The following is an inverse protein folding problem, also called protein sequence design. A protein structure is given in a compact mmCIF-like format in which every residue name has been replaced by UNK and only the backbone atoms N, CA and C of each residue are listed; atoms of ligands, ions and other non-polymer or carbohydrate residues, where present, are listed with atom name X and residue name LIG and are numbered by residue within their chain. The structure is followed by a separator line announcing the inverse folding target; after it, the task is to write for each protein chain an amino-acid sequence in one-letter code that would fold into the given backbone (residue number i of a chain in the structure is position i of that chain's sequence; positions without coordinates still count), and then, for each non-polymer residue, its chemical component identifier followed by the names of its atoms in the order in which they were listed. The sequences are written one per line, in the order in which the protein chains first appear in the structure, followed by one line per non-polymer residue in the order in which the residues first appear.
data_IF_158292696026
#
_entry.id   IF_158292696026
#
_cell.length_a   1.000
_cell.length_b   1.000
_cell.length_c   1.000
_cell.angle_alpha   90.00
_cell.angle_beta   90.00
_cell.angle_gamma   90.00
#
_symmetry.space_group_name_H-M   'P 1'
#
loop_
_entity.id
_entity.type
_entity.pdbx_description
1 polymer ?
#
# COMPACT_ATOMS: atom_id res chain seq x y z
N UNK A 1 17.71 3.50 -12.02
CA UNK A 1 18.19 4.56 -10.96
C UNK A 1 18.91 5.21 -12.15
N UNK A 2 19.08 6.92 -11.90
CA UNK A 2 19.48 7.82 -12.52
C UNK A 2 21.07 7.26 -12.11
N UNK A 3 21.74 8.19 -12.99
CA UNK A 3 23.21 8.76 -13.30
C UNK A 3 24.03 9.13 -11.97
N UNK A 4 23.36 10.14 -11.36
CA UNK A 4 24.22 10.34 -10.19
C UNK A 4 24.04 9.90 -9.29
N UNK A 5 23.55 8.75 -8.74
CA UNK A 5 23.33 8.01 -7.83
C UNK A 5 24.29 6.85 -7.74
N UNK A 6 24.76 6.47 -9.08
CA UNK A 6 25.94 5.65 -9.39
C UNK A 6 26.79 6.09 -9.52
N UNK A 7 27.18 7.27 -9.66
CA UNK A 7 28.47 8.16 -9.68
C UNK A 7 28.98 8.63 -8.79
N UNK A 8 28.64 8.73 -7.69
CA UNK A 8 28.93 8.60 -6.14
C UNK A 8 29.26 7.34 -4.90
N UNK A 9 28.53 6.23 -5.88
CA UNK A 9 27.71 5.15 -4.67
C UNK A 9 27.29 5.41 -3.04
N UNK A 10 26.40 6.51 -3.37
CA UNK A 10 25.85 7.26 -2.57
C UNK A 10 24.83 5.95 -1.47
N UNK A 11 23.85 5.25 -2.46
CA UNK A 11 23.27 4.42 -1.83
C UNK A 11 24.24 3.58 -1.07
N UNK A 12 25.63 2.91 -1.64
CA UNK A 12 26.47 1.70 -0.81
C UNK A 12 26.83 2.72 0.31
N UNK A 13 27.44 4.11 0.25
CA UNK A 13 27.84 4.57 1.44
C UNK A 13 26.34 5.23 2.75
N UNK A 14 25.61 5.39 2.25
CA UNK A 14 24.46 5.47 2.87
C UNK A 14 24.22 3.60 3.83
N UNK A 15 24.33 2.89 3.33
CA UNK A 15 23.54 1.82 3.78
C UNK A 15 24.65 0.99 4.73
N UNK A 16 25.93 1.42 4.36
CA UNK A 16 27.66 1.05 4.77
C UNK A 16 27.23 1.95 6.45
N UNK A 17 27.17 3.73 6.60
CA UNK A 17 27.06 3.83 7.52
C UNK A 17 25.75 3.79 8.41
N UNK A 18 24.56 3.93 7.57
CA UNK A 18 23.50 3.22 9.05
C UNK A 18 23.91 1.74 9.23
N UNK A 19 24.20 0.85 8.86
CA UNK A 19 24.48 -0.33 9.40
C UNK A 19 25.23 -0.44 10.42
N UNK A 20 26.81 0.40 10.09
CA UNK A 20 27.86 0.50 11.18
C UNK A 20 26.80 1.24 12.43
N UNK A 21 26.18 2.71 12.45
CA UNK A 21 25.95 3.05 13.78
C UNK A 21 24.51 2.01 14.24
N UNK A 22 24.21 1.24 13.33
CA UNK A 22 23.14 0.54 14.06
C UNK A 22 23.58 -0.50 14.92
N UNK A 23 25.00 -0.94 14.77
CA UNK A 23 25.98 -2.08 15.98
C UNK A 23 26.50 -1.64 16.32
N UNK A 24 26.72 0.27 16.69
CA UNK A 24 27.30 1.52 17.65
C UNK A 24 26.28 1.80 19.25
N UNK A 25 26.47 0.80 20.35
CA UNK A 25 26.41 0.77 21.58
C UNK A 25 25.77 1.92 22.28
N UNK A 26 24.69 1.88 22.79
CA UNK A 26 24.03 3.29 23.95
C UNK A 26 22.35 2.71 23.73
N UNK A 27 21.63 3.71 24.47
CA UNK A 27 20.57 3.22 24.20
C UNK A 27 19.70 3.95 22.89
N UNK A 28 20.19 4.04 21.62
CA UNK A 28 19.44 5.10 21.05
C UNK A 28 20.30 3.93 19.68
N UNK A 29 20.21 2.99 19.38
CA UNK A 29 20.94 2.88 17.89
C UNK A 29 20.35 3.26 16.98
N UNK A 30 21.34 3.17 16.04
CA UNK A 30 20.92 4.16 14.74
C UNK A 30 21.62 5.16 14.33
N UNK A 31 21.31 6.19 12.90
CA UNK A 31 22.09 7.57 12.89
C UNK A 31 20.95 8.34 12.31
N UNK A 32 21.27 9.41 12.46
CA UNK A 32 19.95 10.46 11.90
C UNK A 32 20.59 11.10 10.50
N UNK A 33 19.35 11.91 9.89
CA UNK A 33 19.95 12.23 8.42
C UNK A 33 20.85 13.57 8.82
N UNK A 34 20.96 14.28 9.78
CA UNK A 34 22.21 15.40 9.77
C UNK A 34 23.65 14.56 9.93
N UNK A 35 23.63 13.56 10.54
CA UNK A 35 25.18 13.13 11.04
C UNK A 35 24.92 11.79 9.45
N UNK A 36 24.56 11.79 8.65
CA UNK A 36 24.22 10.70 7.69
C UNK A 36 24.95 11.77 5.79
N UNK A 37 24.51 13.11 6.20
CA UNK A 37 24.84 13.94 5.21
C UNK A 37 26.30 14.20 5.81
N UNK A 38 26.31 14.50 7.05
CA UNK A 38 27.98 14.83 7.59
C UNK A 38 28.70 12.99 6.82
N UNK A 39 28.18 11.99 7.46
CA UNK A 39 29.27 11.04 6.59
C UNK A 39 29.02 11.07 5.43
N UNK A 40 28.12 11.41 4.65
CA UNK A 40 29.20 11.12 3.08
C UNK A 40 29.16 12.72 2.55
N UNK A 41 29.89 13.58 3.29
CA UNK A 41 30.17 14.80 3.24
C UNK A 41 31.43 14.71 2.45
N UNK A 42 31.25 15.13 0.47
CA UNK A 42 32.49 14.71 -0.35
C UNK A 42 32.14 15.68 -1.43
N UNK A 43 33.36 16.07 -1.64
CA UNK A 43 33.06 17.37 -2.60
C UNK A 43 32.34 17.42 -3.88
N UNK A 44 31.53 17.71 -3.80
CA UNK A 44 30.55 18.13 -5.29
C UNK A 44 29.11 16.91 -4.88
N UNK A 45 29.09 16.25 -4.04
CA UNK A 45 27.70 16.08 -3.39
C UNK A 45 26.87 16.59 -2.73
N UNK A 46 25.70 16.77 -3.70
CA UNK A 46 24.66 17.59 -2.75
C UNK A 46 24.07 16.83 -1.72
N UNK A 47 23.48 18.06 -0.46
CA UNK A 47 23.24 17.38 0.76
C UNK A 47 21.73 16.88 0.10
N UNK A 48 20.84 17.89 -0.55
CA UNK A 48 19.51 17.06 -1.41
C UNK A 48 19.67 15.13 -1.38
N UNK A 49 20.49 15.12 -2.45
CA UNK A 49 20.97 13.82 -2.72
C UNK A 49 20.52 12.56 -1.60
N UNK A 50 21.49 12.99 -0.28
CA UNK A 50 21.58 11.83 0.63
C UNK A 50 20.33 11.44 1.14
N UNK A 51 19.49 13.19 1.23
CA UNK A 51 17.50 12.69 1.83
C UNK A 51 17.19 11.79 0.99
N UNK A 52 17.13 11.96 -0.54
CA UNK A 52 16.46 11.59 -1.77
C UNK A 52 16.64 10.14 -1.45
N UNK A 53 18.01 9.56 -0.93
CA UNK A 53 18.77 8.40 -1.28
C UNK A 53 18.39 7.29 -0.09
N UNK A 54 18.26 8.23 0.83
CA UNK A 54 17.30 7.61 2.28
C UNK A 54 16.03 6.72 1.76
N UNK A 55 15.67 7.75 1.26
CA UNK A 55 13.76 7.98 1.59
C UNK A 55 13.94 6.55 0.26
N UNK A 56 15.22 5.90 -0.86
CA UNK A 56 14.61 5.03 -1.60
C UNK A 56 15.00 3.76 -1.06
N UNK A 57 16.16 3.99 -0.24
CA UNK A 57 16.68 2.58 1.07
C UNK A 57 15.83 2.40 1.70
N UNK A 58 14.97 3.10 2.28
CA UNK A 58 13.51 2.66 3.17
C UNK A 58 12.48 1.94 2.37
N UNK A 59 12.07 2.12 1.19
CA UNK A 59 11.24 1.85 -0.10
C UNK A 59 11.78 0.33 -0.54
N UNK A 60 13.41 0.38 -0.51
CA UNK A 60 13.65 -0.89 -0.93
C UNK A 60 14.05 -2.09 -0.31
N UNK A 61 14.39 -1.61 0.86
CA UNK A 61 15.58 -2.73 2.06
C UNK A 61 14.49 -2.59 2.95
N UNK A 62 14.06 -4.35 2.93
CA UNK A 62 13.45 -5.31 4.04
C UNK A 62 13.73 -5.06 5.56
N UNK A 63 15.01 -4.70 5.76
CA UNK A 63 15.43 -4.77 7.52
C UNK A 63 16.23 -3.25 7.51
N UNK A 64 15.16 -2.27 6.96
CA UNK A 64 16.07 -0.92 7.31
C UNK A 64 14.40 -0.33 7.63
N UNK A 65 14.80 0.67 8.59
CA UNK A 65 14.02 0.80 9.83
C UNK A 65 14.38 2.55 10.29
N UNK A 66 13.16 3.34 10.05
CA UNK A 66 13.11 4.33 10.76
C UNK A 66 12.11 4.68 12.09
N UNK A 67 12.84 5.27 13.61
CA UNK A 67 12.11 5.49 14.32
C UNK A 67 12.36 6.67 15.14
N UNK A 68 11.46 7.67 15.02
CA UNK A 68 11.58 8.69 15.84
C UNK A 68 13.29 9.30 14.72
N UNK A 69 13.14 9.43 13.61
CA UNK A 69 14.05 9.99 12.99
C UNK A 69 15.43 9.39 12.96
N UNK A 70 15.55 7.98 13.41
CA UNK A 70 17.04 7.58 13.14
C UNK A 70 16.39 6.24 12.38
N UNK A 71 17.59 6.23 11.45
CA UNK A 71 17.64 5.13 10.76
C UNK A 71 18.29 3.99 10.88
N UNK A 72 17.97 2.58 11.03
CA UNK A 72 19.12 1.58 11.47
C UNK A 72 18.36 0.43 11.02
N UNK A 73 19.73 -0.27 10.77
CA UNK A 73 18.88 -2.00 10.27
C UNK A 73 18.98 -2.63 11.55
N UNK A 74 17.57 -3.72 11.16
CA UNK A 74 17.03 -4.83 12.22
C UNK A 74 16.98 -6.03 11.76
N UNK A 75 17.15 -6.50 12.64
CA UNK A 75 17.35 -8.45 12.22
C UNK A 75 15.11 -8.76 11.64
N UNK A 76 14.67 -7.82 12.00
CA UNK A 76 13.07 -7.76 11.48
C UNK A 76 12.89 -7.32 10.46
N UNK A 77 11.97 -7.80 9.82
CA UNK A 77 11.72 -7.07 8.36
C UNK A 77 10.95 -5.83 8.62
N UNK A 78 10.85 -4.62 7.92
CA UNK A 78 9.96 -3.82 8.13
C UNK A 78 8.61 -4.04 7.42
N UNK A 79 7.62 -3.77 8.86
CA UNK A 79 6.34 -4.18 8.39
C UNK A 79 5.57 -3.30 7.35
N UNK A 80 5.90 -1.83 7.11
CA UNK A 80 5.80 -1.33 6.06
C UNK A 80 6.05 -1.93 4.44
N UNK A 81 7.44 -2.38 4.16
CA UNK A 81 7.67 -3.13 3.04
C UNK A 81 6.85 -4.44 3.05
N UNK A 82 6.93 -5.13 4.14
CA UNK A 82 5.74 -6.36 3.97
C UNK A 82 4.00 -6.09 3.66
N UNK A 83 3.68 -4.65 3.70
CA UNK A 83 2.55 -4.22 3.33
C UNK A 83 2.64 -4.42 1.97
N UNK A 84 3.65 -3.39 1.41
CA UNK A 84 3.85 -2.56 0.52
C UNK A 84 3.89 -4.17 -0.78
N UNK A 85 4.70 -5.03 -0.01
CA UNK A 85 5.15 -6.37 -1.37
C UNK A 85 3.71 -6.68 -1.29
N UNK A 86 2.96 -7.16 -0.24
CA UNK A 86 1.47 -7.96 0.03
C UNK A 86 0.44 -7.36 -1.02
N UNK A 87 0.66 -6.08 -0.76
CA UNK A 87 -0.83 -5.62 -2.17
C UNK A 87 -0.11 -5.12 -3.35
N UNK A 88 1.28 -5.41 -3.78
CA UNK A 88 1.99 -5.57 -5.33
C UNK A 88 1.51 -7.02 -5.73
N UNK A 89 1.68 -7.82 -4.75
CA UNK A 89 1.14 -9.15 -4.85
C UNK A 89 -0.10 -9.77 -5.11
N UNK A 90 -0.68 -8.43 -4.73
CA UNK A 90 -2.65 -9.00 -4.62
C UNK A 90 -3.20 -8.59 -6.31
N UNK A 91 -3.62 -9.85 -6.97
CA UNK A 91 -4.39 -9.47 -8.24
C UNK A 91 -5.85 -8.65 -7.86
N UNK A 92 -5.83 -7.37 -8.67
CA UNK A 92 -7.38 -6.86 -8.52
C UNK A 92 -8.40 -8.02 -8.82
N UNK A 93 -8.32 -8.47 -10.05
CA UNK A 93 -9.62 -10.01 -10.20
C UNK A 93 -9.33 -10.81 -8.87
N UNK A 94 -8.01 -11.08 -8.25
CA UNK A 94 -8.52 -12.31 -7.26
C UNK A 94 -9.14 -11.39 -6.25
N UNK A 95 -9.02 -10.25 -6.08
CA UNK A 95 -10.03 -9.58 -4.73
C UNK A 95 -11.19 -9.82 -4.77
N UNK A 96 -11.77 -9.17 -6.49
CA UNK A 96 -13.18 -9.41 -6.57
C UNK A 96 -13.92 -10.96 -6.88
N UNK A 97 -12.96 -11.64 -6.72
CA UNK A 97 -13.60 -13.13 -7.18
C UNK A 97 -13.64 -13.85 -5.49
N UNK A 98 -12.54 -13.29 -4.71
CA UNK A 98 -12.44 -13.90 -3.20
C UNK A 98 -13.78 -13.11 -2.34
N UNK A 99 -14.05 -11.68 -2.81
CA UNK A 99 -15.24 -11.06 -2.56
C UNK A 99 -16.73 -11.59 -2.64
N UNK A 100 -16.78 -12.03 -4.22
CA UNK A 100 -17.96 -12.37 -4.99
C UNK A 100 -18.19 -13.66 -4.14
N UNK A 101 -17.09 -14.63 -3.96
CA UNK A 101 -17.34 -16.31 -3.04
C UNK A 101 -18.04 -15.45 -1.18
N UNK A 102 -17.36 -14.53 -0.80
CA UNK A 102 -17.58 -14.23 0.69
C UNK A 102 -19.07 -14.16 0.57
N UNK A 103 -19.28 -13.14 -0.32
CA UNK A 103 -21.03 -12.39 -0.65
C UNK A 103 -21.61 -13.61 -0.83
N UNK A 104 -21.30 -14.77 -1.28
CA UNK A 104 -22.37 -15.80 -2.40
C UNK A 104 -22.33 -16.66 -0.84
N UNK A 105 -21.59 -16.82 0.02
CA UNK A 105 -21.08 -17.76 1.47
C UNK A 105 -22.60 -17.02 2.19
N UNK A 106 -22.44 -15.83 2.72
CA UNK A 106 -23.25 -15.14 3.42
C UNK A 106 -24.42 -14.81 3.30
N UNK A 107 -25.15 -15.21 2.05
CA UNK A 107 -25.98 -15.77 1.05
C UNK A 107 -26.68 -16.31 1.11
N UNK A 108 -25.90 -17.75 1.28
CA UNK A 108 -26.69 -18.79 0.92
C UNK A 108 -27.88 -18.85 2.97
N UNK A 109 -28.81 -19.40 2.19
CA UNK A 109 -29.93 -19.73 3.64
C UNK A 109 -30.79 -18.49 4.22
N UNK A 110 -30.60 -17.38 3.28
CA UNK A 110 -31.39 -15.75 3.42
C UNK A 110 -32.56 -16.12 2.99
N UNK A 111 -33.69 -15.52 3.40
CA UNK A 111 -35.09 -15.47 3.18
C UNK A 111 -35.28 -14.53 2.12
N UNK A 112 -34.16 -14.03 1.39
CA UNK A 112 -34.17 -12.79 0.04
C UNK A 112 -33.44 -13.66 -1.20
N UNK A 113 -34.47 -12.97 -2.22
CA UNK A 113 -33.67 -13.28 -3.28
C UNK A 113 -31.94 -12.51 -3.67
N UNK A 114 -31.10 -13.28 -3.18
CA UNK A 114 -30.01 -12.12 -3.75
C UNK A 114 -29.42 -11.81 -5.23
N UNK A 115 -29.47 -10.73 -5.33
CA UNK A 115 -28.72 -10.50 -6.78
C UNK A 115 -27.67 -9.71 -6.62
N UNK A 116 -26.47 -10.01 -7.15
CA UNK A 116 -25.10 -9.75 -6.81
C UNK A 116 -24.64 -8.74 -8.48
N UNK A 117 -24.51 -7.29 -7.81
CA UNK A 117 -23.68 -6.57 -8.67
C UNK A 117 -25.16 -6.22 -10.17
N UNK A 118 -26.10 -6.32 -9.57
CA UNK A 118 -26.89 -5.91 -10.99
C UNK A 118 -26.91 -4.31 -11.67
N UNK A 119 -26.11 -4.59 -12.52
CA UNK A 119 -25.94 -3.15 -13.37
C UNK A 119 -27.24 -2.31 -13.92
N UNK A 120 -28.33 -2.84 -14.02
CA UNK A 120 -29.83 -2.30 -14.05
C UNK A 120 -30.94 -2.89 -13.71
N UNK A 121 -32.30 -2.17 -13.65
CA UNK A 121 -33.45 -2.37 -13.21
C UNK A 121 -34.26 -4.05 -13.52
N UNK A 122 -33.81 -4.28 -15.01
CA UNK A 122 -33.90 -5.33 -15.78
C UNK A 122 -32.96 -6.61 -14.98
N UNK A 123 -32.36 -6.09 -14.53
CA UNK A 123 -31.57 -7.64 -14.24
C UNK A 123 -31.98 -8.29 -13.07
N UNK A 124 -32.78 -7.72 -12.49
CA UNK A 124 -33.81 -7.96 -11.14
C UNK A 124 -34.78 -8.38 -11.68
N UNK A 125 -35.83 -9.78 -11.68
CA UNK A 125 -37.01 -10.61 -11.95
C UNK A 125 -38.11 -9.45 -11.29
N UNK A 126 -39.73 -9.04 -11.53
CA UNK A 126 -40.34 -8.39 -11.21
C UNK A 126 -41.20 -9.29 -11.22
N UNK A 127 -41.07 -10.50 -9.66
CA UNK A 127 -41.96 -11.17 -8.84
C UNK A 127 -42.05 -10.47 -7.26
N UNK A 128 -42.93 -11.29 -6.71
CA UNK A 128 -43.67 -11.01 -5.19
C UNK A 128 -42.14 -11.61 -4.58
N UNK A 129 -41.34 -11.97 -4.63
CA UNK A 129 -40.54 -12.58 -3.44
C UNK A 129 -39.69 -11.23 -3.22
N UNK A 130 -39.45 -11.00 -1.87
CA UNK A 130 -38.40 -10.38 -1.00
C UNK A 130 -37.11 -10.36 -2.01
N UNK A 131 -36.74 -9.68 -2.39
CA UNK A 131 -35.41 -9.22 -3.14
C UNK A 131 -34.06 -8.86 -2.76
N UNK A 132 -32.89 -8.53 -2.25
CA UNK A 132 -31.87 -7.94 -1.88
C UNK A 132 -30.84 -7.81 -3.42
N UNK A 133 -30.65 -6.36 -3.73
CA UNK A 133 -29.67 -5.95 -5.10
C UNK A 133 -28.28 -5.30 -3.91
N UNK A 134 -27.06 -6.18 -4.22
CA UNK A 134 -26.00 -5.75 -3.47
C UNK A 134 -25.15 -5.02 -4.83
N UNK A 135 -25.56 -3.67 -4.38
CA UNK A 135 -24.56 -3.09 -5.47
C UNK A 135 -23.11 -2.99 -5.67
N UNK A 136 -22.05 -3.21 -6.96
CA UNK A 136 -20.76 -2.88 -6.63
C UNK A 136 -20.49 -2.21 -6.02
N UNK A 137 -19.27 -2.44 -4.82
CA UNK A 137 -18.61 -1.23 -4.12
C UNK A 137 -17.77 -0.16 -4.90
N UNK A 138 -17.46 -0.50 -5.74
CA UNK A 138 -17.43 0.78 -6.76
C UNK A 138 -18.53 1.70 -7.18
N UNK A 139 -20.10 1.71 -6.73
CA UNK A 139 -20.76 2.26 -7.19
C UNK A 139 -21.18 3.46 -6.45
N UNK A 140 -21.05 4.79 -6.48
CA UNK A 140 -21.34 5.80 -5.92
C UNK A 140 -23.02 5.86 -6.06
N UNK A 141 -24.00 5.84 -5.33
CA UNK A 141 -25.32 5.91 -4.61
C UNK A 141 -26.20 7.25 -5.41
N UNK A 142 -24.97 8.63 -5.26
CA UNK A 142 -25.34 9.44 -4.83
C UNK A 142 -24.38 10.49 -6.08
N UNK A 143 -23.92 10.17 -7.04
CA UNK A 143 -22.43 10.87 -7.78
C UNK A 143 -23.07 10.86 -9.51
N UNK A 144 -22.75 12.06 -9.75
CA UNK A 144 -23.10 12.03 -11.18
C UNK A 144 -22.42 11.01 -11.71
N UNK A 145 -21.72 9.91 -11.71
CA UNK A 145 -21.31 8.73 -12.19
C UNK A 145 -22.29 7.99 -12.56
N UNK A 146 -23.23 7.69 -11.51
CA UNK A 146 -24.23 6.31 -11.68
C UNK A 146 -25.77 7.27 -11.56
N UNK A 147 -25.82 7.96 -12.52
CA UNK A 147 -27.60 8.10 -12.99
C UNK A 147 -28.06 7.03 -13.72
N UNK A 148 -27.44 5.89 -14.25
CA UNK A 148 -28.13 4.79 -14.56
C UNK A 148 -28.39 3.13 -13.31
N UNK A 149 -28.22 4.07 -12.02
CA UNK A 149 -28.82 3.10 -11.27
C UNK A 149 -29.14 3.75 -9.95
N UNK A 150 -30.46 4.35 -10.13
CA UNK A 150 -31.01 4.95 -8.51
C UNK A 150 -32.09 4.09 -7.96
N UNK A 151 -31.92 4.17 -6.35
CA UNK A 151 -33.09 3.46 -5.76
C UNK A 151 -34.14 3.19 -6.30
N UNK A 152 -35.07 4.16 -7.30
CA UNK A 152 -36.42 4.50 -7.97
C UNK A 152 -36.47 3.47 -9.03
N UNK A 153 -35.24 2.73 -9.52
CA UNK A 153 -35.46 2.28 -11.03
C UNK A 153 -35.49 0.66 -10.46
N UNK A 154 -35.62 0.49 -9.08
CA UNK A 154 -35.98 -0.97 -8.43
C UNK A 154 -37.05 -1.09 -7.63
N UNK A 155 -38.44 -0.29 -8.46
CA UNK A 155 -39.74 -0.09 -7.34
C UNK A 155 -40.44 -0.64 -8.95
#
# INVERSE_FOLDING_TARGET
MGSEYGKYNIAQGLATAVFLYSFSGGDRRGVTLPWLRVALLRNGVPSTIVGDAVSKLEESLWFFHTEKGFYSFKNQPNLNRIIVDREEAINPDGIRESFDEQIGKLSKGSSFDVYQWPKASGDIPDNRHMKLALLDPGAEIWGKRNRKVHPRDFR
#
